data_IF_496765777586
#
_entry.id   IF_496765777586
#
_cell.length_a   1.000
_cell.length_b   1.000
_cell.length_c   1.000
_cell.angle_alpha   90.00
_cell.angle_beta   90.00
_cell.angle_gamma   90.00
#
_symmetry.space_group_name_H-M   'P 1'
#
loop_
_entity.id
_entity.type
_entity.pdbx_description
1 polymer ?
#
# COMPACT_ATOMS: atom_id res chain seq x y z
N UNK A 1 -18.18 -20.62 -3.51
CA UNK A 1 -18.95 -18.92 -3.51
C UNK A 1 -18.46 -19.22 -1.60
N UNK A 2 -17.60 -18.24 -1.62
CA UNK A 2 -17.09 -17.73 -0.28
C UNK A 2 -17.57 -16.49 0.18
N UNK A 3 -18.22 -16.70 1.69
CA UNK A 3 -19.05 -15.51 2.14
C UNK A 3 -17.90 -14.69 2.44
N UNK A 4 -17.35 -13.45 2.41
CA UNK A 4 -16.12 -12.67 3.19
C UNK A 4 -17.10 -11.95 4.74
N UNK A 5 -15.80 -12.07 5.57
CA UNK A 5 -16.39 -11.71 6.64
C UNK A 5 -16.25 -9.92 6.72
N UNK A 6 -15.98 -9.29 5.95
CA UNK A 6 -15.89 -8.00 6.04
C UNK A 6 -16.88 -7.36 5.18
N UNK A 7 -17.59 -6.29 5.64
CA UNK A 7 -18.54 -5.53 5.63
C UNK A 7 -18.35 -4.68 3.81
N UNK A 8 -18.89 -5.33 2.90
CA UNK A 8 -18.36 -4.32 1.16
C UNK A 8 -19.43 -2.88 1.22
N UNK A 9 -20.76 -3.23 1.45
CA UNK A 9 -21.49 -1.93 1.14
C UNK A 9 -21.89 -1.09 2.04
N UNK A 10 -21.48 0.44 1.64
CA UNK A 10 -21.39 1.65 2.28
C UNK A 10 -20.43 1.98 2.67
N UNK A 11 -19.58 3.07 2.01
CA UNK A 11 -18.71 3.44 2.30
C UNK A 11 -19.19 4.65 3.42
N UNK A 12 -18.91 4.80 4.63
CA UNK A 12 -18.72 5.63 5.74
C UNK A 12 -17.14 5.18 6.42
N UNK A 13 -16.33 6.10 7.30
CA UNK A 13 -15.24 6.00 7.96
C UNK A 13 -15.53 5.17 8.98
N UNK A 14 -17.23 4.73 9.51
CA UNK A 14 -17.64 4.30 10.24
C UNK A 14 -17.52 2.50 10.00
N UNK A 15 -17.65 2.36 8.76
CA UNK A 15 -17.75 1.13 8.22
C UNK A 15 -16.41 0.84 8.15
N UNK A 16 -15.25 1.06 7.53
CA UNK A 16 -13.80 0.93 7.76
C UNK A 16 -13.18 1.08 8.99
N UNK A 17 -13.78 1.33 10.39
CA UNK A 17 -13.43 1.63 11.47
C UNK A 17 -13.92 0.28 12.12
N UNK A 18 -14.82 -0.31 11.84
CA UNK A 18 -15.44 -1.42 12.06
C UNK A 18 -15.11 -2.67 11.71
N UNK A 19 -14.25 -2.31 10.42
CA UNK A 19 -13.66 -3.96 10.14
C UNK A 19 -12.44 -3.38 10.31
N UNK A 20 -11.61 -2.71 10.18
CA UNK A 20 -10.18 -2.80 11.12
C UNK A 20 -10.62 -3.02 12.59
N UNK A 21 -11.51 -2.93 13.44
CA UNK A 21 -11.75 -3.58 14.69
C UNK A 21 -11.97 -4.91 14.56
N UNK A 22 -12.82 -5.59 13.44
CA UNK A 22 -12.74 -7.19 13.39
C UNK A 22 -12.10 -7.58 13.40
N UNK A 23 -10.91 -7.02 11.96
CA UNK A 23 -9.72 -7.75 12.11
C UNK A 23 -8.88 -7.90 12.94
N UNK A 24 -8.16 -6.67 13.66
CA UNK A 24 -7.68 -7.15 15.40
C UNK A 24 -8.69 -8.05 16.25
N UNK A 25 -9.93 -7.88 16.48
CA UNK A 25 -11.11 -8.72 17.19
C UNK A 25 -10.72 -10.47 16.53
N UNK A 26 -10.37 -10.71 15.40
CA UNK A 26 -10.19 -12.14 14.39
C UNK A 26 -8.71 -11.96 14.88
N UNK A 27 -7.86 -11.68 14.83
CA UNK A 27 -6.47 -11.35 15.00
C UNK A 27 -6.27 -12.28 16.40
N UNK A 28 -6.95 -11.50 17.24
CA UNK A 28 -7.15 -11.71 18.98
C UNK A 28 -7.46 -12.90 18.70
N UNK A 29 -8.58 -13.74 18.72
CA UNK A 29 -9.16 -14.54 18.85
C UNK A 29 -8.26 -15.88 18.04
N UNK A 30 -7.82 -15.58 16.95
CA UNK A 30 -7.04 -16.70 16.44
C UNK A 30 -6.02 -17.17 17.65
N UNK A 31 -4.47 -15.99 17.57
CA UNK A 31 -3.85 -15.88 18.68
C UNK A 31 -3.01 -15.03 18.91
N UNK A 32 -3.52 -14.33 20.68
CA UNK A 32 -3.30 -13.34 21.46
C UNK A 32 -1.48 -13.25 20.66
N UNK A 33 -0.77 -14.19 20.62
CA UNK A 33 0.83 -13.89 20.51
C UNK A 33 0.27 -12.95 19.09
N UNK A 34 -0.40 -13.43 18.17
CA UNK A 34 -0.25 -12.84 16.68
C UNK A 34 -1.00 -11.14 16.86
N UNK A 35 -1.72 -11.23 17.80
CA UNK A 35 -2.17 -9.65 18.09
C UNK A 35 -1.32 -8.82 19.28
N UNK A 36 -0.36 -9.12 19.60
CA UNK A 36 1.06 -9.04 20.39
C UNK A 36 1.69 -8.42 19.33
N UNK A 37 1.94 -9.29 18.42
CA UNK A 37 3.15 -9.43 17.47
C UNK A 37 3.02 -8.35 16.62
N UNK A 38 1.14 -8.08 16.01
CA UNK A 38 0.84 -7.08 15.11
C UNK A 38 1.08 -5.37 15.82
N UNK A 39 0.95 -5.55 17.21
CA UNK A 39 1.25 -4.03 17.71
C UNK A 39 2.09 -3.63 18.10
N UNK A 40 3.22 -4.97 18.30
CA UNK A 40 4.78 -4.54 18.23
C UNK A 40 5.68 -4.11 17.63
N UNK A 41 5.10 -4.54 16.21
CA UNK A 41 5.80 -4.46 14.47
C UNK A 41 5.06 -3.07 14.30
N UNK A 42 3.46 -2.38 14.40
CA UNK A 42 3.14 -1.28 14.55
C UNK A 42 3.85 -0.16 15.09
N UNK A 43 4.20 -0.30 15.95
CA UNK A 43 5.12 0.43 17.10
C UNK A 43 7.11 0.27 17.01
N UNK A 44 7.08 -0.04 15.79
CA UNK A 44 8.56 -0.57 15.73
C UNK A 44 9.18 1.30 15.26
N UNK A 45 10.47 1.76 16.21
CA UNK A 45 10.98 2.65 16.12
C UNK A 45 10.79 3.80 17.11
N UNK A 46 9.57 3.27 17.90
CA UNK A 46 8.88 4.04 18.77
C UNK A 46 9.81 3.96 20.15
N UNK A 47 8.99 5.05 21.73
CA UNK A 47 9.86 4.55 23.30
C UNK A 47 9.27 3.13 23.75
N UNK A 48 7.78 2.61 22.75
CA UNK A 48 7.03 1.85 23.74
C UNK A 48 6.24 0.78 22.87
N UNK A 49 7.34 0.17 22.27
CA UNK A 49 7.34 -1.03 21.26
C UNK A 49 7.09 -2.41 21.79
N UNK A 50 7.04 -2.63 23.27
CA UNK A 50 6.40 -3.95 24.14
C UNK A 50 5.24 -3.69 23.93
N UNK A 51 4.63 -4.79 23.55
CA UNK A 51 2.95 -4.84 24.27
C UNK A 51 2.52 -5.76 25.14
N UNK A 52 1.89 -5.77 26.06
CA UNK A 52 1.96 -6.88 26.87
C UNK A 52 0.37 -7.08 26.94
N UNK A 53 -0.65 -7.77 26.22
CA UNK A 53 -1.90 -8.12 26.61
C UNK A 53 -2.93 -9.23 27.20
N UNK A 54 -1.55 -9.81 27.97
CA UNK A 54 -1.78 -10.91 28.84
C UNK A 54 -1.21 -10.52 30.09
N UNK A 55 -1.80 -11.70 31.32
CA UNK A 55 -1.21 -11.32 32.86
C UNK A 55 0.33 -11.48 32.36
N UNK A 56 1.05 -10.71 33.25
CA UNK A 56 2.51 -11.08 34.07
C UNK A 56 2.69 -11.68 34.81
N UNK A 57 3.33 -13.17 34.92
CA UNK A 57 3.75 -13.42 36.11
C UNK A 57 5.48 -13.62 36.48
N UNK A 58 5.40 -13.22 37.81
CA UNK A 58 6.96 -13.05 38.03
C UNK A 58 6.99 -13.64 39.41
N UNK A 59 8.34 -13.82 39.67
CA UNK A 59 8.68 -14.55 41.02
C UNK A 59 9.39 -13.29 41.37
N UNK A 60 9.95 -13.74 43.20
CA UNK A 60 10.86 -12.93 44.00
C UNK A 60 11.38 -11.31 43.58
N UNK A 61 10.13 -10.66 43.58
CA UNK A 61 10.64 -9.41 42.90
C UNK A 61 10.52 -8.58 44.54
N UNK A 62 11.78 -7.90 44.49
CA UNK A 62 12.21 -6.69 45.42
C UNK A 62 10.89 -5.52 45.26
N UNK A 63 10.60 -5.37 46.43
CA UNK A 63 10.18 -4.31 46.82
C UNK A 63 10.43 -3.55 47.97
N UNK A 64 10.12 -1.91 48.27
CA UNK A 64 11.35 -1.36 48.90
C UNK A 64 11.19 -2.06 50.20
N UNK A 65 10.12 -2.66 51.04
CA UNK A 65 10.22 -3.21 52.48
C UNK A 65 9.88 -5.28 52.24
N UNK A 66 10.65 -5.61 51.28
CA UNK A 66 10.91 -6.99 51.08
C UNK A 66 11.09 -8.00 50.37
N UNK A 67 10.90 -9.23 49.71
CA UNK A 67 11.12 -9.59 48.58
C UNK A 67 9.67 -10.80 48.42
N UNK A 68 9.00 -10.24 47.52
CA UNK A 68 7.40 -11.21 47.67
C UNK A 68 7.81 -12.00 46.63
N UNK A 69 7.52 -13.28 46.71
CA UNK A 69 7.06 -14.80 46.19
C UNK A 69 6.93 -14.92 44.86
N UNK A 70 5.60 -13.83 44.31
CA UNK A 70 4.99 -13.70 43.21
C UNK A 70 4.20 -13.18 43.08
N UNK A 71 4.42 -12.60 41.98
CA UNK A 71 3.04 -10.97 41.55
C UNK A 71 2.47 -12.10 40.23
N UNK A 72 1.18 -11.78 39.89
CA UNK A 72 0.63 -11.34 38.58
C UNK A 72 0.11 -9.91 38.24
N UNK A 73 0.63 -9.41 37.11
CA UNK A 73 -0.11 -7.96 37.05
C UNK A 73 -0.47 -8.36 35.47
N UNK A 74 -1.46 -7.18 35.21
CA UNK A 74 -2.48 -6.85 34.27
C UNK A 74 -2.15 -5.76 33.43
N UNK A 75 -1.19 -5.33 32.77
CA UNK A 75 -1.01 -4.20 32.29
C UNK A 75 -2.10 -3.57 31.55
N UNK A 76 -2.10 -2.45 31.74
CA UNK A 76 -3.35 -1.62 31.50
C UNK A 76 -3.64 -1.21 30.27
N UNK A 77 -3.72 -1.10 28.79
CA UNK A 77 -3.65 -0.72 27.49
C UNK A 77 -4.91 -0.17 27.11
N UNK A 78 -4.56 0.90 26.37
CA UNK A 78 -5.93 1.74 25.50
C UNK A 78 -5.20 2.25 24.12
N UNK A 79 -6.06 1.38 23.25
CA UNK A 79 -5.96 1.65 21.77
C UNK A 79 -6.97 2.67 21.13
N UNK A 80 -6.54 3.97 20.40
CA UNK A 80 -7.70 4.92 20.21
C UNK A 80 -6.72 4.90 18.44
N UNK A 81 -8.52 4.21 17.47
CA UNK A 81 -8.58 4.23 16.10
C UNK A 81 -9.06 5.71 15.15
N UNK A 82 -8.53 6.36 15.27
CA UNK A 82 -8.86 7.20 13.74
C UNK A 82 -8.67 7.26 12.41
N UNK A 83 -10.21 6.35 11.71
CA UNK A 83 -9.69 5.96 10.51
C UNK A 83 -9.96 6.96 9.28
N UNK A 84 -9.27 7.09 8.37
CA UNK A 84 -9.85 8.41 7.49
C UNK A 84 -9.71 7.60 5.65
N UNK A 85 -10.75 8.46 5.03
CA UNK A 85 -9.97 7.56 3.72
C UNK A 85 -9.11 7.92 2.59
N UNK A 86 -9.21 9.21 2.53
CA UNK A 86 -8.74 9.82 1.69
C UNK A 86 -8.05 10.98 1.79
N UNK A 87 -7.71 10.80 3.23
CA UNK A 87 -7.19 12.57 3.43
C UNK A 87 -6.14 12.66 5.05
N UNK A 88 -5.68 13.41 5.76
CA UNK A 88 -5.50 13.34 6.90
C UNK A 88 -5.98 13.90 7.68
N UNK A 89 -6.43 13.14 9.52
CA UNK A 89 -7.04 14.28 10.28
C UNK A 89 -6.56 15.56 10.51
N UNK A 90 -7.41 16.14 10.76
CA UNK A 90 -7.15 17.94 11.46
C UNK A 90 -5.92 17.15 12.45
N UNK A 91 -4.78 18.02 12.97
CA UNK A 91 -4.14 17.21 13.98
C UNK A 91 -4.58 17.94 15.20
N UNK A 92 -5.02 19.53 15.45
CA UNK A 92 -6.16 19.89 16.36
C UNK A 92 -7.02 18.68 17.39
N UNK A 93 -7.79 18.01 16.30
CA UNK A 93 -8.54 16.87 16.47
C UNK A 93 -8.25 15.83 17.47
N UNK A 94 -7.41 15.55 16.92
CA UNK A 94 -6.41 13.95 17.54
C UNK A 94 -5.90 14.62 18.69
N UNK A 95 -5.25 15.58 18.98
CA UNK A 95 -4.46 16.43 20.11
C UNK A 95 -5.65 16.07 21.46
N UNK A 96 -6.87 16.34 20.90
CA UNK A 96 -7.83 16.28 22.10
C UNK A 96 -7.91 15.04 22.71
N UNK A 97 -7.77 13.85 21.97
CA UNK A 97 -7.96 12.91 21.83
C UNK A 97 -7.47 11.91 23.34
N UNK A 98 -6.17 13.11 23.74
CA UNK A 98 -5.18 12.86 24.75
C UNK A 98 -5.99 12.52 26.31
N UNK A 99 -7.35 13.56 26.21
CA UNK A 99 -7.86 13.66 27.21
C UNK A 99 -8.66 12.40 27.75
N UNK A 100 -8.83 11.17 26.87
CA UNK A 100 -9.16 9.96 27.05
C UNK A 100 -8.23 8.51 27.72
N UNK A 101 -6.92 9.17 27.76
CA UNK A 101 -5.92 7.86 28.10
C UNK A 101 -5.58 8.30 29.56
N UNK A 102 -5.19 7.31 30.19
CA UNK A 102 -4.53 7.25 31.98
C UNK A 102 -3.40 7.10 31.83
N UNK A 103 -2.64 7.42 33.15
CA UNK A 103 -1.55 7.21 33.60
C UNK A 103 -0.84 5.66 33.93
N UNK A 104 -0.45 5.33 34.06
CA UNK A 104 0.24 3.88 33.89
C UNK A 104 -0.13 2.81 32.84
N UNK A 105 -0.67 3.28 31.89
CA UNK A 105 -1.35 2.44 30.71
C UNK A 105 -0.43 1.98 29.33
N UNK A 106 -0.66 1.54 28.69
CA UNK A 106 0.00 1.14 27.29
C UNK A 106 -0.73 2.21 26.23
N UNK A 107 -0.51 3.11 26.33
CA UNK A 107 -1.43 3.99 25.16
C UNK A 107 -0.96 4.37 24.26
N UNK A 108 -1.97 4.35 23.01
CA UNK A 108 -1.66 4.34 22.00
C UNK A 108 -2.95 5.31 20.73
N UNK A 109 -2.43 6.20 19.88
CA UNK A 109 -2.99 7.10 19.41
C UNK A 109 -3.13 7.08 18.02
N UNK A 110 -4.06 6.03 17.08
CA UNK A 110 -3.29 5.53 15.90
C UNK A 110 -4.55 6.19 14.89
N UNK A 111 -3.77 7.07 14.04
CA UNK A 111 -4.30 7.23 13.04
C UNK A 111 -3.81 6.31 11.85
N UNK A 112 -4.96 6.07 10.88
CA UNK A 112 -5.15 4.44 10.00
C UNK A 112 -5.97 5.62 8.22
N UNK A 113 -4.64 5.76 7.90
CA UNK A 113 -5.78 6.78 6.36
C UNK A 113 -4.70 6.09 5.16
N UNK A 114 -5.37 6.47 4.15
CA UNK A 114 -4.67 6.13 2.72
C UNK A 114 -3.59 7.55 2.65
N UNK A 115 -3.48 8.15 3.17
CA UNK A 115 -2.30 9.39 3.32
C UNK A 115 -1.84 9.64 4.89
N UNK A 116 -0.37 9.26 4.55
CA UNK A 116 0.31 9.72 6.06
C UNK A 116 0.98 11.19 6.41
N UNK A 117 0.73 11.48 8.03
CA UNK A 117 1.08 12.70 8.01
C UNK A 117 3.06 12.82 7.70
N UNK A 118 3.44 13.91 7.69
CA UNK A 118 5.02 13.82 7.38
C UNK A 118 5.53 13.75 8.54
N UNK A 119 7.54 13.77 9.16
CA UNK A 119 7.71 13.61 9.93
C UNK A 119 7.54 14.71 11.07
N UNK A 120 7.66 16.08 10.39
CA UNK A 120 7.78 17.11 11.52
C UNK A 120 5.95 17.06 11.62
N UNK A 121 4.84 16.99 10.89
CA UNK A 121 3.41 17.02 11.38
C UNK A 121 3.61 15.89 12.34
N UNK A 122 4.17 14.72 12.59
CA UNK A 122 4.25 14.08 13.44
C UNK A 122 4.87 14.15 14.90
N UNK A 123 5.90 14.77 14.61
CA UNK A 123 6.87 14.80 15.50
C UNK A 123 5.80 16.49 16.52
N UNK A 124 5.57 17.34 15.96
CA UNK A 124 4.58 18.76 16.30
C UNK A 124 3.42 17.70 16.93
N UNK A 125 2.81 16.74 16.62
CA UNK A 125 1.61 15.92 17.16
C UNK A 125 2.28 15.17 18.36
N UNK A 126 3.40 14.77 18.19
CA UNK A 126 3.59 13.96 19.75
C UNK A 126 4.09 14.99 20.75
N UNK A 127 4.93 16.05 20.03
CA UNK A 127 4.96 17.27 21.12
C UNK A 127 4.23 17.95 22.18
N UNK A 128 2.79 18.10 21.38
CA UNK A 128 1.70 19.09 21.43
C UNK A 128 0.63 17.69 22.89
N UNK A 129 0.82 16.74 22.36
CA UNK A 129 0.83 15.82 23.20
C UNK A 129 1.18 15.36 24.75
N UNK A 130 2.33 15.41 24.62
CA UNK A 130 3.73 15.58 25.71
C UNK A 130 3.15 17.02 26.33
N UNK A 131 3.03 17.80 25.90
CA UNK A 131 2.82 19.63 26.31
C UNK A 131 0.97 19.60 27.55
N UNK A 132 0.50 18.66 26.60
CA UNK A 132 -0.71 18.96 26.98
C UNK A 132 -1.24 18.24 28.15
N UNK A 133 -0.47 17.19 27.91
CA UNK A 133 -1.03 15.46 28.99
C UNK A 133 0.65 14.79 29.33
N UNK A 134 0.91 15.99 30.11
CA UNK A 134 2.96 16.16 30.86
C UNK A 134 3.17 14.41 31.71
N UNK A 135 2.12 13.98 32.15
CA UNK A 135 2.50 12.81 32.96
C UNK A 135 1.63 11.70 32.18
N UNK A 136 1.06 11.85 31.17
CA UNK A 136 0.58 10.41 30.36
C UNK A 136 0.80 9.86 29.15
N UNK A 137 1.88 9.09 28.97
CA UNK A 137 2.40 8.47 28.11
C UNK A 137 1.67 8.33 26.88
N UNK A 138 2.00 8.71 25.74
CA UNK A 138 0.19 8.83 24.86
C UNK A 138 1.60 8.39 23.85
N UNK A 139 1.14 7.25 22.69
CA UNK A 139 2.39 7.04 21.71
C UNK A 139 1.56 7.11 20.26
N UNK A 140 1.64 8.55 19.40
CA UNK A 140 1.31 8.75 18.07
C UNK A 140 1.54 7.47 17.13
N UNK A 141 0.95 7.01 16.16
CA UNK A 141 1.32 5.75 15.19
C UNK A 141 0.33 6.55 14.08
N UNK A 142 1.25 6.52 12.66
CA UNK A 142 0.56 7.65 11.69
C UNK A 142 0.31 6.02 10.71
N UNK A 143 -0.31 5.19 10.48
CA UNK A 143 -0.38 4.32 10.02
C UNK A 143 -0.97 4.66 9.13
N UNK A 144 -0.86 3.58 7.54
CA UNK A 144 -1.69 3.19 6.58
C UNK A 144 -2.57 1.56 6.66
N UNK A 145 -3.31 1.83 5.78
CA UNK A 145 -4.11 0.76 5.56
C UNK A 145 -3.01 -1.03 5.13
N UNK A 146 -1.82 -0.18 4.05
CA UNK A 146 -0.68 -0.99 3.51
C UNK A 146 0.26 -1.44 4.82
N UNK A 147 0.37 -0.88 5.96
CA UNK A 147 1.22 -1.18 6.98
C UNK A 147 0.41 -2.38 7.77
N UNK A 148 -0.67 -2.26 7.80
CA UNK A 148 -1.66 -3.39 8.42
C UNK A 148 -1.14 -4.61 8.16
N UNK A 149 -1.36 -4.54 6.45
CA UNK A 149 -1.26 -5.51 5.29
C UNK A 149 0.07 -6.55 5.93
N UNK A 150 1.08 -5.26 5.47
CA UNK A 150 2.52 -6.09 5.30
C UNK A 150 2.66 -6.19 6.40
N UNK A 151 2.17 -5.95 8.03
CA UNK A 151 2.40 -6.52 9.10
C UNK A 151 1.89 -7.39 9.39
N UNK A 152 1.06 -8.07 8.82
CA UNK A 152 -0.27 -9.02 9.36
C UNK A 152 0.57 -10.45 8.18
N UNK A 153 1.19 -9.92 6.91
CA UNK A 153 1.53 -11.05 6.02
C UNK A 153 3.06 -11.34 7.15
N UNK A 154 3.51 -10.61 7.44
CA UNK A 154 5.18 -10.81 8.09
C UNK A 154 4.96 -11.35 9.58
N UNK A 155 3.74 -11.51 10.34
CA UNK A 155 3.48 -12.35 11.02
C UNK A 155 2.87 -14.11 10.34
N UNK A 156 2.41 -14.12 9.37
CA UNK A 156 1.88 -15.39 8.77
C UNK A 156 3.35 -16.24 8.03
N UNK A 157 4.28 -15.25 7.44
CA UNK A 157 5.38 -15.74 6.92
C UNK A 157 6.54 -16.42 7.86
N UNK A 158 6.21 -15.99 9.52
CA UNK A 158 6.48 -16.65 10.88
C UNK A 158 5.87 -17.78 11.05
N UNK A 159 4.46 -18.14 10.30
CA UNK A 159 3.37 -19.15 10.95
C UNK A 159 2.92 -19.80 9.77
N UNK A 160 3.21 -20.07 8.53
CA UNK A 160 2.83 -20.81 7.68
C UNK A 160 2.08 -21.63 7.04
N UNK A 161 1.95 -21.94 8.28
CA UNK A 161 1.05 -23.29 8.41
C UNK A 161 -0.33 -23.16 8.96
N UNK A 162 -0.45 -21.88 9.03
CA UNK A 162 -2.04 -21.62 10.19
C UNK A 162 -2.94 -20.82 8.80
N UNK A 163 -3.82 -21.59 8.35
CA UNK A 163 -4.58 -21.79 7.53
C UNK A 163 -5.61 -20.67 7.72
N UNK A 164 -6.04 -20.28 8.66
CA UNK A 164 -6.95 -19.35 9.79
C UNK A 164 -6.59 -18.14 9.47
N UNK A 165 -5.03 -18.33 9.86
CA UNK A 165 -4.00 -16.67 9.46
C UNK A 165 -4.36 -16.02 8.36
N UNK A 166 -3.91 -17.14 7.29
CA UNK A 166 -4.11 -16.99 5.69
C UNK A 166 -5.19 -16.63 5.29
N UNK A 167 -6.03 -17.27 6.10
CA UNK A 167 -7.92 -16.34 5.09
C UNK A 167 -8.42 -15.25 5.92
N UNK A 168 -7.56 -15.03 6.85
CA UNK A 168 -8.15 -14.04 7.32
C UNK A 168 -7.47 -12.63 6.71
N UNK A 169 -5.70 -12.76 6.08
CA UNK A 169 -5.45 -11.77 5.72
C UNK A 169 -6.01 -11.64 4.37
N UNK A 170 -6.42 -12.57 3.38
CA UNK A 170 -7.05 -12.46 2.10
C UNK A 170 -7.99 -12.08 2.36
N UNK A 171 -8.96 -12.03 3.04
CA UNK A 171 -10.16 -11.57 3.31
C UNK A 171 -9.72 -9.49 3.57
N UNK A 172 -9.06 -9.59 4.73
CA UNK A 172 -9.07 -8.25 4.78
C UNK A 172 -8.23 -7.18 3.58
N UNK A 173 -7.10 -8.03 3.31
CA UNK A 173 -5.92 -7.31 2.01
C UNK A 173 -7.26 -7.03 1.04
N UNK A 174 -8.64 -8.40 0.20
CA UNK A 174 -9.33 -8.10 -0.66
C UNK A 174 -10.29 -6.66 -0.36
N UNK A 175 -10.87 -6.72 0.96
CA UNK A 175 -11.42 -5.64 1.20
C UNK A 175 -10.76 -3.90 1.06
N UNK A 176 -9.51 -4.00 1.41
CA UNK A 176 -8.65 -3.04 1.50
C UNK A 176 -8.34 -2.28 0.15
N UNK A 177 -8.26 -3.45 -0.59
CA UNK A 177 -7.91 -3.18 -2.44
C UNK A 177 -9.64 -3.06 -3.07
N UNK A 178 -10.81 -3.46 -2.69
CA UNK A 178 -12.03 -3.39 -3.31
C UNK A 178 -12.45 -1.98 -2.97
N UNK A 179 -12.43 -1.84 -1.90
CA UNK A 179 -12.36 -0.57 -0.98
C UNK A 179 -11.78 0.98 -0.86
N UNK A 180 -10.96 0.69 -1.97
CA UNK A 180 -9.31 1.76 -2.52
C UNK A 180 -8.74 2.56 -1.06
N UNK A 181 -8.44 1.41 0.62
CA UNK A 181 -7.90 1.95 1.19
C UNK A 181 -6.27 2.36 1.07
N UNK A 182 -6.18 1.17 0.10
CA UNK A 182 -4.58 0.83 0.03
C UNK A 182 -4.29 1.53 -1.52
N UNK A 183 -3.41 3.23 -1.09
CA UNK A 183 -2.94 3.74 -2.13
C UNK A 183 -1.18 3.63 -2.00
N UNK A 184 -1.01 2.13 -2.38
CA UNK A 184 0.66 2.44 -3.04
C UNK A 184 0.54 2.98 -4.53
N UNK A 185 -0.34 3.79 -4.63
CA UNK A 185 -0.06 4.06 -6.31
C UNK A 185 0.58 4.98 -6.53
N UNK A 186 1.78 5.53 -6.10
CA UNK A 186 2.75 6.82 -5.74
C UNK A 186 4.31 5.71 -6.01
N UNK A 187 4.20 4.54 -5.50
CA UNK A 187 4.99 4.16 -5.44
C UNK A 187 4.96 2.29 -6.44
N UNK A 188 4.19 2.03 -7.22
CA UNK A 188 3.82 0.70 -7.73
C UNK A 188 3.99 1.38 -9.29
N UNK A 189 4.69 0.25 -9.26
CA UNK A 189 5.39 -0.09 -11.02
C UNK A 189 4.23 -1.59 -11.57
N UNK A 190 3.52 -0.93 -12.64
CA UNK A 190 2.69 -2.08 -13.19
C UNK A 190 3.88 -2.47 -14.18
N UNK A 191 4.94 -3.69 -14.43
CA UNK A 191 5.22 -4.46 -15.50
C UNK A 191 4.32 -5.30 -16.19
N UNK A 192 4.42 -4.83 -17.50
CA UNK A 192 3.70 -5.26 -18.90
C UNK A 192 4.32 -6.40 -19.60
N UNK A 193 3.98 -7.30 -19.94
CA UNK A 193 5.15 -7.94 -21.09
C UNK A 193 4.35 -7.57 -22.50
N UNK A 194 5.79 -7.12 -23.29
CA UNK A 194 5.22 -6.56 -24.26
C UNK A 194 5.41 -7.53 -25.57
N UNK A 195 6.61 -8.33 -25.31
CA UNK A 195 6.86 -9.55 -26.58
C UNK A 195 6.80 -8.98 -27.80
N UNK A 196 6.42 -9.60 -28.63
CA UNK A 196 6.61 -8.93 -30.32
C UNK A 196 6.15 -7.99 -30.54
N UNK A 197 5.52 -6.93 -29.22
CA UNK A 197 4.84 -5.14 -29.84
C UNK A 197 5.98 -4.62 -29.43
N UNK A 198 6.74 -5.04 -28.28
CA UNK A 198 8.12 -4.31 -27.96
C UNK A 198 8.19 -3.14 -28.40
N UNK A 199 9.20 -3.45 -29.92
CA UNK A 199 9.67 -2.46 -30.92
C UNK A 199 8.28 -0.97 -31.05
N UNK A 200 7.24 -1.77 -31.59
CA UNK A 200 6.02 -0.48 -32.11
C UNK A 200 5.88 0.11 -30.63
N UNK A 201 5.83 -0.60 -29.23
CA UNK A 201 5.23 0.22 -27.72
C UNK A 201 6.23 1.40 -27.88
N UNK A 202 7.75 1.02 -28.01
CA UNK A 202 8.41 1.82 -27.35
C UNK A 202 8.96 3.29 -28.82
N UNK A 203 8.81 2.80 -29.74
CA UNK A 203 8.79 3.78 -30.92
C UNK A 203 7.39 4.87 -30.65
N UNK A 204 6.33 4.13 -30.67
CA UNK A 204 5.57 4.93 -30.47
C UNK A 204 5.14 5.69 -29.44
N UNK A 205 5.52 5.18 -27.96
CA UNK A 205 5.27 5.79 -26.22
C UNK A 205 4.10 5.23 -26.02
N UNK A 206 3.49 4.20 -26.65
CA UNK A 206 1.96 3.41 -26.08
C UNK A 206 1.83 2.15 -25.78
N UNK A 207 1.41 1.85 -24.43
CA UNK A 207 0.62 0.46 -24.43
C UNK A 207 -1.18 0.20 -24.06
N UNK A 208 -0.78 -0.72 -24.52
CA UNK A 208 -2.42 -1.06 -25.02
C UNK A 208 -2.83 -2.31 -24.06
N UNK A 209 -3.96 -2.43 -23.72
CA UNK A 209 -4.58 -3.93 -23.16
C UNK A 209 -5.81 -3.94 -23.03
N UNK A 210 -6.97 -5.22 -22.96
CA UNK A 210 -8.20 -5.25 -22.57
C UNK A 210 -8.60 -4.13 -21.36
N UNK A 211 -9.54 -3.47 -20.97
CA UNK A 211 -10.31 -2.79 -20.25
C UNK A 211 -9.78 -3.46 -18.56
N UNK A 212 -10.30 -4.21 -18.76
CA UNK A 212 -10.49 -4.85 -17.12
C UNK A 212 -8.93 -5.98 -17.24
N UNK A 213 -8.32 -6.26 -17.65
CA UNK A 213 -6.81 -6.92 -17.76
C UNK A 213 -6.02 -6.81 -16.36
N UNK A 214 -6.31 -5.96 -15.72
CA UNK A 214 -5.65 -5.29 -14.16
C UNK A 214 -6.39 -4.41 -13.30
N UNK A 215 -6.26 -4.58 -11.82
CA UNK A 215 -7.65 -3.67 -11.33
C UNK A 215 -6.28 -2.88 -10.16
N UNK A 216 -5.47 -3.05 -10.26
CA UNK A 216 -4.37 -2.29 -8.74
C UNK A 216 -3.98 -0.88 -9.82
N UNK A 217 -4.11 0.24 -8.98
CA UNK A 217 -3.58 1.32 -9.46
C UNK A 217 -2.11 1.68 -9.43
N UNK A 218 -2.00 2.11 -10.21
CA UNK A 218 0.00 2.17 -10.62
C UNK A 218 0.27 3.72 -10.89
N UNK A 219 1.75 4.28 -10.55
CA UNK A 219 2.41 5.55 -11.10
C UNK A 219 2.87 5.32 -12.15
N UNK A 220 3.46 3.76 -12.20
CA UNK A 220 4.74 3.51 -12.95
C UNK A 220 4.42 2.42 -13.82
N UNK A 221 4.70 2.60 -14.65
CA UNK A 221 4.45 1.61 -15.85
C UNK A 221 5.87 1.15 -16.78
N UNK A 222 6.18 -0.09 -16.83
CA UNK A 222 7.32 -0.72 -17.23
C UNK A 222 7.00 -1.26 -18.22
N UNK A 223 7.41 -1.29 -19.34
CA UNK A 223 7.38 -2.17 -20.56
C UNK A 223 8.77 -3.68 -20.50
N UNK A 224 7.74 -4.85 -20.31
CA UNK A 224 8.96 -5.96 -20.01
C UNK A 224 9.18 -6.99 -21.69
N UNK A 225 10.19 -7.14 -21.65
CA UNK A 225 10.74 -7.57 -22.82
C UNK A 225 12.28 -8.15 -22.54
N UNK A 226 12.46 -9.57 -22.63
CA UNK A 226 13.73 -10.11 -22.83
C UNK A 226 14.09 -10.50 -21.50
N UNK A 227 13.75 -11.10 -20.32
CA UNK A 227 13.26 -10.84 -18.84
C UNK A 227 13.53 -9.76 -18.19
N UNK A 228 13.78 -8.67 -18.83
CA UNK A 228 14.18 -7.23 -18.00
C UNK A 228 12.74 -6.26 -18.46
N UNK A 229 12.18 -5.84 -17.37
CA UNK A 229 11.60 -4.14 -17.57
C UNK A 229 12.93 -3.41 -18.54
N UNK A 230 12.59 -3.13 -19.68
CA UNK A 230 13.11 -2.23 -20.47
C UNK A 230 13.11 -0.58 -20.24
N UNK A 231 11.83 0.35 -20.17
CA UNK A 231 11.70 1.10 -19.94
C UNK A 231 10.75 1.39 -18.32
N UNK A 232 10.82 2.47 -18.02
CA UNK A 232 9.47 3.31 -17.29
C UNK A 232 9.26 4.03 -17.35
N UNK A 233 8.18 4.46 -17.20
CA UNK A 233 7.30 6.47 -17.15
C UNK A 233 6.36 6.25 -16.46
N UNK A 234 6.17 7.52 -16.35
CA UNK A 234 4.69 7.82 -15.77
C UNK A 234 3.77 8.07 -17.04
N UNK A 235 2.47 7.82 -16.62
CA UNK A 235 1.26 8.28 -17.16
C UNK A 235 0.75 9.34 -17.62
N UNK A 236 0.79 9.54 -19.16
CA UNK A 236 0.40 11.14 -19.37
C UNK A 236 -1.03 11.52 -19.55
N UNK A 237 -2.03 10.01 -20.48
CA UNK A 237 -3.14 10.30 -20.58
C UNK A 237 -3.70 8.61 -20.83
N UNK A 238 -4.71 8.20 -20.09
CA UNK A 238 -5.46 7.16 -20.77
C UNK A 238 -6.73 6.86 -21.53
N UNK A 239 -6.48 5.97 -22.64
CA UNK A 239 -7.74 6.55 -24.29
C UNK A 239 -8.07 5.11 -24.16
N UNK A 240 -10.09 4.88 -23.83
CA UNK A 240 -10.43 4.01 -24.29
C UNK A 240 -11.21 4.18 -25.81
N UNK A 241 -10.15 3.31 -26.76
CA UNK A 241 -11.02 3.79 -28.35
C UNK A 241 -10.80 2.61 -28.95
N UNK A 242 -11.75 2.48 -29.95
CA UNK A 242 -11.94 1.59 -31.23
C UNK A 242 -11.00 2.04 -32.42
N UNK A 243 -10.25 1.28 -32.91
CA UNK A 243 -9.58 1.38 -34.19
C UNK A 243 -9.82 0.92 -35.32
N UNK A 244 -10.74 0.59 -36.75
CA UNK A 244 -10.71 0.50 -38.00
C UNK A 244 -9.43 0.69 -39.16
N UNK A 245 -8.38 -0.62 -39.11
CA UNK A 245 -7.99 -0.09 -39.80
C UNK A 245 -7.63 -0.37 -41.10
N UNK A 246 -8.75 -0.79 -41.71
CA UNK A 246 -9.50 -0.58 -43.31
C UNK A 246 -9.59 0.84 -43.52
N UNK A 247 -10.89 1.28 -42.38
CA UNK A 247 -11.33 2.76 -42.48
C UNK A 247 -9.95 4.02 -42.35
N UNK A 248 -9.02 3.86 -40.98
CA UNK A 248 -8.33 4.29 -40.56
C UNK A 248 -9.43 5.23 -39.37
N UNK A 249 -10.45 4.81 -39.10
CA UNK A 249 -10.74 5.75 -38.01
C UNK A 249 -10.60 5.28 -36.67
N UNK A 250 -10.75 6.43 -35.88
CA UNK A 250 -10.50 5.94 -34.45
C UNK A 250 -11.83 6.53 -33.71
N UNK A 251 -12.08 5.89 -32.87
CA UNK A 251 -14.00 5.79 -32.43
C UNK A 251 -13.30 5.97 -30.63
N UNK A 252 -13.39 7.26 -29.95
CA UNK A 252 -12.72 7.43 -28.87
C UNK A 252 -14.09 7.56 -27.59
N UNK A 253 -14.12 6.57 -26.52
CA UNK A 253 -15.15 6.49 -25.69
C UNK A 253 -15.00 6.95 -24.36
N UNK A 254 -13.54 7.69 -24.32
CA UNK A 254 -13.01 8.07 -22.95
C UNK A 254 -12.98 9.62 -23.22
N UNK A 255 -13.26 10.60 -22.30
CA UNK A 255 -13.09 11.94 -22.27
C UNK A 255 -11.87 13.22 -21.57
N UNK A 256 -12.02 14.19 -22.15
CA UNK A 256 -10.48 15.10 -21.74
C UNK A 256 -9.56 14.95 -22.28
N UNK A 257 -8.82 14.34 -23.04
CA UNK A 257 -8.11 13.97 -23.90
C UNK A 257 -7.63 15.59 -25.22
N UNK A 258 -6.37 15.92 -25.28
CA UNK A 258 -5.95 16.71 -26.11
C UNK A 258 -6.05 16.28 -27.74
N UNK A 259 -5.89 17.04 -28.49
CA UNK A 259 -6.24 16.82 -29.93
C UNK A 259 -4.87 15.78 -30.09
N UNK A 260 -3.29 16.80 -29.48
CA UNK A 260 -2.16 16.15 -30.05
C UNK A 260 -2.29 14.30 -29.13
N UNK A 261 -2.60 14.46 -28.24
CA UNK A 261 -2.75 13.01 -27.70
C UNK A 261 -3.71 11.96 -28.33
N UNK A 262 -5.30 12.63 -29.22
CA UNK A 262 -5.79 12.20 -30.07
C UNK A 262 -4.71 11.38 -31.08
N UNK A 263 -4.11 12.52 -31.92
CA UNK A 263 -3.46 12.28 -32.81
C UNK A 263 -2.21 11.43 -32.78
N UNK A 264 -1.45 11.13 -31.60
CA UNK A 264 -0.95 10.11 -30.93
C UNK A 264 -1.03 9.07 -31.30
N UNK A 265 -2.14 8.70 -30.55
CA UNK A 265 -2.54 7.55 -30.54
C UNK A 265 -3.06 7.40 -32.09
N UNK A 266 -3.78 7.79 -32.97
CA UNK A 266 -4.28 7.35 -34.36
C UNK A 266 -3.21 7.28 -35.10
N UNK A 267 -1.89 8.38 -35.14
CA UNK A 267 -0.54 7.87 -35.96
C UNK A 267 0.11 6.29 -35.43
N UNK A 268 -0.07 5.86 -34.68
CA UNK A 268 0.78 4.80 -34.13
C UNK A 268 -0.22 3.92 -34.31
N UNK A 269 -1.83 3.62 -33.85
CA UNK A 269 -2.42 2.64 -35.02
C UNK A 269 -2.39 2.22 -36.28
N UNK A 270 -2.40 3.59 -36.95
CA UNK A 270 -2.69 3.34 -38.63
C UNK A 270 -1.17 2.65 -38.89
N UNK A 271 -0.50 2.96 -38.11
CA UNK A 271 1.56 2.39 -38.37
C UNK A 271 1.04 0.70 -38.12
N UNK A 272 0.69 0.38 -36.77
CA UNK A 272 0.49 -0.52 -36.52
C UNK A 272 -0.74 -1.33 -36.99
N UNK A 273 -1.37 -0.93 -37.91
CA UNK A 273 -2.34 -1.73 -39.29
C UNK A 273 -3.59 -2.70 -38.72
N UNK A 274 -3.07 -3.19 -37.55
CA UNK A 274 -4.71 -3.87 -36.48
C UNK A 274 -5.84 -3.04 -36.36
N UNK A 275 -6.95 -3.99 -36.60
CA UNK A 275 -8.26 -3.16 -36.04
C UNK A 275 -8.50 -3.89 -34.55
N UNK A 276 -8.76 -2.94 -33.73
CA UNK A 276 -8.83 -2.97 -32.53
C UNK A 276 -10.10 -2.79 -31.92
N UNK A 277 -10.69 -3.47 -30.82
CA UNK A 277 -12.45 -2.97 -30.33
C UNK A 277 -12.16 -3.24 -28.76
N UNK A 278 -12.49 -1.69 -28.25
CA UNK A 278 -12.74 -2.37 -27.09
C UNK A 278 -11.37 -2.19 -26.07
N UNK A 279 -10.25 -1.54 -26.44
CA UNK A 279 -9.44 -1.51 -25.55
C UNK A 279 -8.76 -0.13 -24.82
N UNK A 280 -7.97 -0.49 -23.83
CA UNK A 280 -7.46 0.75 -23.28
C UNK A 280 -5.97 1.19 -23.59
N UNK A 281 -5.30 2.38 -23.56
CA UNK A 281 -4.03 2.68 -24.54
C UNK A 281 -3.87 3.91 -23.19
N UNK A 282 -2.14 3.28 -22.89
CA UNK A 282 -1.71 4.24 -22.07
C UNK A 282 -0.75 5.06 -22.84
N UNK A 283 -0.87 6.37 -22.88
CA UNK A 283 -0.04 7.29 -23.84
C UNK A 283 0.57 7.62 -22.48
N UNK A 284 2.21 7.94 -22.59
CA UNK A 284 3.57 8.09 -22.38
C UNK A 284 3.94 9.13 -22.41
N UNK A 285 4.22 10.12 -21.44
CA UNK A 285 4.89 11.16 -21.64
C UNK A 285 6.16 11.54 -22.00
N UNK A 286 6.58 12.68 -23.32
CA UNK A 286 7.89 12.33 -24.55
C UNK A 286 9.42 12.55 -23.45
N UNK A 287 9.19 13.29 -22.58
CA UNK A 287 10.00 13.69 -21.14
C UNK A 287 10.28 12.98 -20.27
N UNK A 288 9.19 11.84 -19.77
CA UNK A 288 9.06 11.17 -18.85
C UNK A 288 8.99 9.57 -19.29
N UNK A 289 9.67 9.60 -20.32
CA UNK A 289 10.19 7.79 -20.79
C UNK A 289 10.91 7.10 -21.01
N UNK A 290 11.99 6.52 -20.20
CA UNK A 290 13.11 6.04 -19.92
C UNK A 290 13.43 4.68 -20.28
N UNK A 291 14.70 4.94 -20.76
CA UNK A 291 15.46 3.51 -20.43
C UNK A 291 16.00 2.69 -19.10
N UNK A 292 15.69 1.37 -19.08
CA UNK A 292 15.80 0.66 -17.64
C UNK A 292 16.38 -0.64 -17.73
N UNK A 293 17.08 -1.62 -16.96
CA UNK A 293 17.46 -3.12 -17.21
C UNK A 293 17.08 -3.41 -15.76
N UNK A 294 16.22 -3.30 -15.00
CA UNK A 294 15.44 -4.27 -13.88
C UNK A 294 15.31 -5.91 -14.23
N UNK A 295 16.34 -6.63 -14.20
CA UNK A 295 16.52 -7.61 -14.52
C UNK A 295 15.66 -8.74 -13.54
N UNK A 296 14.71 -9.34 -14.10
CA UNK A 296 14.15 -11.33 -13.82
C UNK A 296 15.15 -12.36 -13.28
N UNK A 297 15.12 -12.44 -12.20
CA UNK A 297 16.43 -13.89 -12.17
C UNK A 297 15.73 -15.06 -12.25
N UNK A 298 14.67 -14.79 -11.45
CA UNK A 298 14.25 -16.72 -11.64
C UNK A 298 13.26 -17.22 -12.73
N UNK A 299 13.55 -18.51 -13.07
CA UNK A 299 13.09 -19.18 -14.31
C UNK A 299 12.42 -18.59 -15.21
N UNK A 300 11.97 -18.96 -16.52
CA UNK A 300 10.99 -18.34 -17.20
C UNK A 300 11.14 -17.08 -17.22
N UNK A 301 10.01 -16.47 -18.40
CA UNK A 301 9.56 -15.35 -18.64
C UNK A 301 8.22 -14.92 -18.11
N UNK A 302 7.50 -13.76 -17.48
CA UNK A 302 6.25 -13.78 -16.83
C UNK A 302 5.12 -14.05 -17.71
N UNK A 303 4.07 -14.47 -17.00
CA UNK A 303 2.62 -14.78 -17.73
C UNK A 303 2.31 -13.57 -17.08
N UNK A 304 1.57 -12.75 -17.77
CA UNK A 304 0.65 -11.29 -17.62
C UNK A 304 1.55 -10.44 -16.96
N UNK A 305 0.65 -9.59 -16.57
CA UNK A 305 1.42 -8.21 -15.89
C UNK A 305 1.82 -8.46 -14.59
N UNK A 306 2.45 -7.97 -13.88
CA UNK A 306 2.94 -7.83 -12.58
C UNK A 306 2.90 -6.62 -11.82
N UNK A 307 2.34 -6.47 -10.70
CA UNK A 307 3.21 -5.31 -9.50
C UNK A 307 4.01 -5.88 -8.80
N UNK A 308 4.88 -4.40 -8.86
CA UNK A 308 6.09 -4.69 -7.83
C UNK A 308 6.31 -2.93 -7.38
N UNK A 309 6.15 -3.18 -5.69
CA UNK A 309 6.37 -1.83 -4.77
C UNK A 309 7.90 -1.42 -5.26
N UNK A 310 8.57 -0.24 -5.66
CA UNK A 310 9.52 0.04 -6.23
C UNK A 310 10.22 0.48 -4.63
N UNK A 311 9.86 0.30 -3.27
CA UNK A 311 10.86 0.21 -2.30
C UNK A 311 11.39 -0.98 -1.82
N UNK A 312 10.51 -1.73 -2.54
CA UNK A 312 11.15 -3.54 -2.07
C UNK A 312 12.81 -3.33 -2.83
N UNK A 313 12.95 -2.60 -3.75
CA UNK A 313 13.86 -2.74 -4.59
C UNK A 313 15.19 -1.32 -4.69
N UNK A 314 14.38 -0.28 -4.00
CA UNK A 314 14.76 0.85 -4.54
C UNK A 314 15.22 1.70 -3.31
N UNK A 315 16.49 1.79 -2.56
CA UNK A 315 16.27 3.18 -1.75
C UNK A 315 16.80 4.47 -1.97
N UNK A 316 15.39 5.45 -1.86
CA UNK A 316 15.60 6.83 -2.91
C UNK A 316 15.11 8.04 -1.73
N UNK A 317 15.76 9.04 -1.54
CA UNK A 317 15.38 10.81 -1.35
C UNK A 317 14.04 10.98 -2.01
N UNK A 318 14.02 10.67 -3.29
CA UNK A 318 12.64 11.43 -4.00
C UNK A 318 12.11 9.81 -5.00
N UNK A 319 11.41 9.82 -4.90
CA UNK A 319 10.35 8.67 -5.85
C UNK A 319 9.88 9.94 -7.14
N UNK A 320 9.77 11.24 -6.93
CA UNK A 320 9.63 11.87 -8.00
C UNK A 320 10.20 11.74 -9.48
N UNK A 321 11.29 11.78 -9.39
CA UNK A 321 12.36 11.52 -10.40
C UNK A 321 12.76 10.21 -10.83
N UNK A 322 11.70 10.33 -11.87
CA UNK A 322 11.26 8.89 -12.92
C UNK A 322 12.65 8.72 -13.72
N UNK A 323 13.97 9.69 -13.78
CA UNK A 323 15.12 9.71 -14.07
C UNK A 323 15.94 8.61 -13.52
N UNK A 324 16.26 9.34 -12.42
CA UNK A 324 16.95 8.48 -11.29
C UNK A 324 16.05 7.32 -11.05
N UNK A 325 14.97 6.85 -11.29
CA UNK A 325 14.48 5.68 -10.91
C UNK A 325 14.85 4.80 -11.82
N UNK A 326 15.02 5.08 -12.91
CA UNK A 326 15.22 4.49 -13.98
C UNK A 326 16.88 3.76 -13.87
N UNK A 327 17.73 4.68 -13.67
CA UNK A 327 19.12 4.31 -13.51
C UNK A 327 19.18 3.42 -12.32
N UNK A 328 19.01 3.84 -10.76
CA UNK A 328 19.14 2.91 -9.69
C UNK A 328 18.17 1.45 -10.17
N UNK A 329 16.91 1.49 -10.77
CA UNK A 329 16.61 0.04 -11.21
C UNK A 329 17.48 -1.33 -12.47
N UNK A 330 18.39 -0.19 -13.22
CA UNK A 330 19.55 -1.05 -13.35
C UNK A 330 20.33 -2.28 -12.56
N UNK A 331 20.55 -1.51 -11.26
CA UNK A 331 21.30 -1.62 -10.41
C UNK A 331 20.85 -2.98 -9.86
N UNK A 332 19.52 -3.64 -9.81
CA UNK A 332 18.97 -4.28 -8.93
C UNK A 332 18.37 -5.38 -9.56
N UNK A 333 17.78 -5.94 -8.98
CA UNK A 333 17.15 -7.38 -9.78
C UNK A 333 15.73 -7.81 -8.99
N UNK A 334 14.96 -8.59 -9.53
CA UNK A 334 13.78 -9.13 -8.73
C UNK A 334 13.69 -10.65 -9.23
N UNK A 335 12.95 -11.38 -8.23
CA UNK A 335 12.13 -12.43 -9.05
C UNK A 335 10.82 -12.76 -9.16
#
# INVERSE_FOLDING_TARGET
MRISQFQKYSQKENTVTNNVLLMFSRLNDLNINYYKSIIERLNEGNEQQSYYPQPIFSQQIGIGNGIIDGQIEVRASKILIETKLNHKEIQNKLVKYGKVFIENSQNQLWHLSSKKFDDNEVININNKLKELYPNIKIQFNNLLFNDLIENLEGIYEEHTHDTELKLLIEDFCNYCNESNLVSNEEYNLLIVPTGFSYKWNMKNKIYYCPKNWHSQNFKFLGLYNNKSVRTISEIETIIIADFDSNTKKLNIHSKGHSQEQINRLHLGLSELGETHNGLKYYIFPNDKFFETNFKKVSHGGIQGHRYKDLRDYLTMQDYMDVKLISEELKKVTWR
#
